data_IF_869817186110
#
_entry.id   IF_869817186110
#
_cell.length_a   1.000
_cell.length_b   1.000
_cell.length_c   1.000
_cell.angle_alpha   90.00
_cell.angle_beta   90.00
_cell.angle_gamma   90.00
#
_symmetry.space_group_name_H-M   'P 1'
#
loop_
_entity.id
_entity.type
_entity.pdbx_description
1 polymer ?
#
# COMPACT_ATOMS: atom_id res chain seq x y z
N UNK A 1 14.85 26.50 -12.73
CA UNK A 1 14.36 25.45 -11.92
C UNK A 1 15.20 23.96 -12.44
N UNK A 2 15.72 23.74 -12.13
CA UNK A 2 16.62 22.41 -12.42
C UNK A 2 15.31 20.91 -12.73
N UNK A 3 14.78 21.11 -13.58
CA UNK A 3 14.07 19.86 -13.92
C UNK A 3 15.12 18.02 -13.47
N UNK A 4 14.56 17.25 -12.57
CA UNK A 4 14.81 16.35 -12.10
C UNK A 4 15.56 15.19 -13.81
N UNK A 5 16.32 15.03 -14.26
CA UNK A 5 16.81 14.47 -15.55
C UNK A 5 15.95 13.03 -15.37
N UNK A 6 15.28 12.96 -16.15
CA UNK A 6 14.00 11.89 -16.07
C UNK A 6 15.02 10.38 -16.70
N UNK A 7 16.09 10.21 -16.92
CA UNK A 7 17.21 9.37 -17.12
C UNK A 7 17.33 8.15 -16.23
N UNK A 8 15.86 7.71 -16.02
CA UNK A 8 15.97 6.12 -14.98
C UNK A 8 15.10 5.31 -15.32
N UNK A 9 14.16 5.12 -16.20
CA UNK A 9 13.05 4.77 -16.50
C UNK A 9 12.92 3.31 -16.58
N UNK A 10 13.86 2.70 -16.58
CA UNK A 10 14.03 0.83 -16.50
C UNK A 10 13.91 0.55 -15.25
N UNK A 11 14.90 1.20 -14.37
CA UNK A 11 14.79 0.74 -12.89
C UNK A 11 13.73 1.21 -11.77
N UNK A 12 13.10 2.34 -12.02
CA UNK A 12 12.37 2.78 -10.87
C UNK A 12 11.35 2.36 -10.87
N UNK A 13 10.48 0.95 -11.81
CA UNK A 13 10.04 -0.26 -11.32
C UNK A 13 9.48 -0.95 -10.07
N UNK A 14 11.18 -1.30 -10.17
CA UNK A 14 11.47 -2.17 -8.99
C UNK A 14 11.82 -1.76 -7.92
N UNK A 15 12.26 -0.29 -7.58
CA UNK A 15 12.07 0.34 -6.09
C UNK A 15 11.29 0.92 -5.66
N UNK A 16 10.08 1.28 -6.18
CA UNK A 16 9.17 1.98 -5.70
C UNK A 16 8.28 0.82 -4.70
N UNK A 17 7.98 0.94 -3.96
CA UNK A 17 7.31 0.03 -2.83
C UNK A 17 5.66 -0.15 -2.83
N UNK A 18 5.01 0.91 -3.29
CA UNK A 18 3.37 1.11 -4.06
C UNK A 18 3.80 0.22 -5.81
N UNK A 19 4.22 0.91 -6.07
CA UNK A 19 4.47 -0.07 -7.77
C UNK A 19 4.90 -1.38 -7.63
N UNK A 20 5.45 -1.79 -6.56
CA UNK A 20 5.78 -2.90 -6.71
C UNK A 20 4.38 -3.94 -5.88
N UNK A 21 3.97 -3.10 -5.11
CA UNK A 21 2.76 -4.05 -4.51
C UNK A 21 1.63 -3.53 -4.84
N UNK A 22 1.11 -2.94 -6.53
CA UNK A 22 0.25 -2.42 -7.23
C UNK A 22 -0.19 -3.89 -7.76
N UNK A 23 1.07 -5.05 -8.20
CA UNK A 23 1.24 -5.93 -9.10
C UNK A 23 0.34 -7.15 -7.88
N UNK A 24 0.46 -7.15 -6.76
CA UNK A 24 0.05 -7.84 -5.74
C UNK A 24 -1.60 -7.57 -5.36
N UNK A 25 -1.74 -6.49 -5.02
CA UNK A 25 -3.25 -6.02 -4.38
C UNK A 25 -4.32 -4.94 -5.24
N UNK A 26 -5.14 -4.94 -5.12
CA UNK A 26 -5.91 -3.94 -5.32
C UNK A 26 -5.72 -2.41 -4.75
N UNK A 27 -5.80 -2.01 -6.54
CA UNK A 27 -4.91 -0.44 -6.03
C UNK A 27 -5.53 0.31 -5.20
N UNK A 28 -6.66 0.05 -4.55
CA UNK A 28 -7.60 0.67 -3.61
C UNK A 28 -7.14 0.45 -2.25
N UNK A 29 -6.80 -0.69 -2.18
CA UNK A 29 -6.22 -1.36 -0.73
C UNK A 29 -4.90 -0.60 -0.59
N UNK A 30 -3.91 -0.39 -1.68
CA UNK A 30 -2.79 -0.17 -1.53
C UNK A 30 -2.40 1.09 -1.27
N UNK A 31 -3.48 2.09 -2.18
CA UNK A 31 -3.64 3.16 -1.87
C UNK A 31 -3.85 3.66 -0.60
N UNK A 32 -4.65 3.00 0.50
CA UNK A 32 -5.27 3.40 1.62
C UNK A 32 -3.89 2.92 2.53
N UNK A 33 -3.36 1.42 2.21
CA UNK A 33 -2.74 1.42 2.89
C UNK A 33 -1.41 2.79 3.00
N UNK A 34 -1.15 2.84 2.26
CA UNK A 34 -0.01 4.38 1.80
C UNK A 34 -0.36 5.41 2.47
N UNK A 35 -1.73 5.59 2.57
CA UNK A 35 -2.30 6.78 3.20
C UNK A 35 -1.97 6.77 4.42
N UNK A 36 -2.47 5.94 5.20
CA UNK A 36 -2.37 5.58 6.58
C UNK A 36 -1.39 5.35 6.99
N UNK A 37 -0.20 4.78 6.24
CA UNK A 37 1.34 4.61 6.65
C UNK A 37 1.68 5.98 6.94
N UNK A 38 1.58 6.90 5.63
CA UNK A 38 2.25 8.30 5.98
C UNK A 38 1.24 8.91 7.05
N UNK A 39 -0.16 9.28 7.03
CA UNK A 39 -0.71 9.86 8.09
C UNK A 39 -0.05 9.54 9.64
N UNK A 40 0.67 7.96 9.90
CA UNK A 40 1.37 8.34 11.03
C UNK A 40 2.39 8.51 11.26
N UNK A 41 2.80 9.25 10.18
CA UNK A 41 4.19 9.63 10.16
C UNK A 41 5.18 8.60 9.98
N UNK A 42 4.78 7.48 9.25
CA UNK A 42 5.79 6.12 8.98
C UNK A 42 6.89 6.52 7.55
N UNK A 43 7.59 5.92 7.11
CA UNK A 43 7.81 5.82 6.11
C UNK A 43 7.30 4.68 5.26
N UNK A 44 6.67 5.21 4.17
CA UNK A 44 6.67 4.09 3.06
C UNK A 44 7.16 2.94 2.29
N UNK A 45 7.92 1.97 3.52
CA UNK A 45 8.40 0.35 2.86
C UNK A 45 7.45 -0.50 2.19
N UNK A 46 8.22 -1.58 1.45
CA UNK A 46 7.23 -2.43 1.26
C UNK A 46 6.79 -3.17 2.46
N UNK A 47 7.55 -3.66 3.33
CA UNK A 47 7.01 -4.26 4.82
C UNK A 47 6.31 -3.88 5.62
N UNK A 48 5.96 -2.10 5.77
CA UNK A 48 4.92 -1.45 6.47
C UNK A 48 3.68 -1.50 5.50
N UNK A 49 4.11 -1.84 4.27
CA UNK A 49 2.50 -1.29 3.31
C UNK A 49 1.74 -2.84 2.92
N UNK A 50 2.77 -3.84 3.46
CA UNK A 50 2.07 -5.71 3.42
C UNK A 50 1.52 -5.20 4.28
N UNK A 51 1.95 -5.02 5.47
CA UNK A 51 1.38 -5.46 7.35
C UNK A 51 0.15 -4.92 6.79
N UNK A 52 0.00 -3.45 7.10
CA UNK A 52 -1.25 -2.96 6.72
C UNK A 52 -2.05 -2.82 6.13
N UNK A 53 -1.63 -3.82 4.43
CA UNK A 53 -2.84 -4.12 3.67
C UNK A 53 -3.23 -5.82 4.01
N UNK A 54 -2.41 -6.66 4.84
CA UNK A 54 -3.07 -7.58 6.24
C UNK A 54 -3.91 -6.81 6.82
N UNK A 55 -3.59 -6.03 7.95
CA UNK A 55 -4.12 -5.46 8.55
C UNK A 55 -5.75 -5.14 8.19
N UNK A 56 -5.97 -4.44 6.99
CA UNK A 56 -6.98 -4.29 5.96
C UNK A 56 -7.94 -5.29 6.14
N UNK A 57 -7.17 -6.08 5.00
CA UNK A 57 -7.95 -7.53 4.66
C UNK A 57 -8.77 -8.61 6.02
N UNK A 58 -8.13 -8.51 7.05
CA UNK A 58 -8.39 -9.08 8.31
C UNK A 58 -9.09 -8.53 9.08
N UNK A 59 -9.18 -6.75 9.11
CA UNK A 59 -10.52 -6.34 9.65
C UNK A 59 -11.48 -6.08 9.35
N UNK A 60 -11.72 -6.15 7.46
CA UNK A 60 -12.85 -6.21 6.71
C UNK A 60 -13.77 -7.85 7.52
N UNK A 61 -12.78 -8.71 7.31
CA UNK A 61 -12.93 -10.00 7.55
C UNK A 61 -14.12 -10.29 8.88
N UNK A 62 -13.27 -9.69 10.21
CA UNK A 62 -13.78 -9.84 11.51
C UNK A 62 -15.10 -9.09 11.07
N UNK A 63 -15.24 -7.70 10.72
CA UNK A 63 -16.69 -6.60 10.93
C UNK A 63 -17.57 -8.16 10.35
N UNK A 64 -17.38 -8.16 9.22
CA UNK A 64 -18.66 -9.35 8.41
C UNK A 64 -19.18 -10.44 9.33
N UNK A 65 -18.01 -11.36 9.74
CA UNK A 65 -18.73 -12.07 10.99
C UNK A 65 -19.60 -11.85 11.52
N UNK A 66 -19.13 -10.40 12.46
CA UNK A 66 -19.57 -9.56 13.75
C UNK A 66 -21.36 -9.45 13.13
N UNK A 67 -21.44 -9.39 11.88
CA UNK A 67 -22.62 -8.86 11.46
C UNK A 67 -23.71 -10.05 11.06
N UNK A 68 -23.38 -11.31 10.58
CA UNK A 68 -24.12 -12.00 10.54
C UNK A 68 -25.06 -12.68 11.51
N UNK A 69 -26.46 -12.26 12.01
CA UNK A 69 -27.31 -12.99 12.32
C UNK A 69 -27.23 -14.20 12.01
N UNK A 70 -27.08 -14.94 13.44
CA UNK A 70 -27.42 -16.15 13.17
C UNK A 70 -29.15 -16.47 13.32
#
# INVERSE_FOLDING_TARGET
>A
MKTLDVESKENFNNLDPIKITLNKYPRVLVLKAAFETLKEGNKVTLVELEKKIIFLLNYSYNIKEKRRPH
#
